data_IF_850350831814
#
_entry.id   IF_850350831814
#
_cell.length_a   1.000
_cell.length_b   1.000
_cell.length_c   1.000
_cell.angle_alpha   90.00
_cell.angle_beta   90.00
_cell.angle_gamma   90.00
#
_symmetry.space_group_name_H-M   'P 1'
#
loop_
_entity.id
_entity.type
_entity.pdbx_description
1 polymer ?
#
# COMPACT_ATOMS: atom_id res chain seq x y z
N UNK A 1 55.00 -29.70 42.77
CA UNK A 1 54.91 -29.58 41.83
C UNK A 1 53.47 -29.67 41.44
N UNK A 2 52.84 -30.79 41.72
CA UNK A 2 51.48 -31.26 41.13
C UNK A 2 50.44 -30.84 41.61
N UNK A 3 50.19 -29.79 42.61
CA UNK A 3 49.03 -29.39 43.59
C UNK A 3 48.68 -28.14 42.75
N UNK A 4 49.57 -27.18 42.76
CA UNK A 4 49.52 -25.90 42.36
C UNK A 4 49.03 -25.46 40.57
N UNK A 5 49.02 -27.06 39.83
CA UNK A 5 48.22 -27.15 38.21
C UNK A 5 46.70 -27.18 38.85
N UNK A 6 46.40 -27.66 39.73
CA UNK A 6 45.14 -28.40 40.09
C UNK A 6 44.29 -27.20 40.08
N UNK A 7 44.52 -26.09 41.28
CA UNK A 7 43.73 -24.92 41.91
C UNK A 7 43.58 -23.80 40.86
N UNK A 8 44.50 -23.80 39.52
CA UNK A 8 44.57 -22.27 38.51
C UNK A 8 43.57 -23.37 37.86
N UNK A 9 43.48 -24.14 37.46
CA UNK A 9 42.59 -25.20 36.63
C UNK A 9 41.38 -25.28 37.32
N UNK A 10 40.68 -25.14 38.35
CA UNK A 10 39.27 -24.98 39.31
C UNK A 10 39.30 -24.01 39.01
N UNK A 11 39.78 -22.92 39.74
CA UNK A 11 39.99 -21.25 39.83
C UNK A 11 39.52 -20.59 37.70
N UNK A 12 39.85 -21.21 37.03
CA UNK A 12 40.14 -20.70 35.56
C UNK A 12 38.40 -21.51 35.25
N UNK A 13 37.65 -22.45 35.44
CA UNK A 13 36.76 -23.29 35.37
C UNK A 13 35.49 -22.63 36.19
N UNK A 14 36.02 -21.84 37.01
CA UNK A 14 35.03 -21.38 37.99
C UNK A 14 34.64 -19.98 37.32
N UNK A 15 35.79 -19.50 36.79
CA UNK A 15 35.75 -17.83 36.05
C UNK A 15 34.68 -17.89 34.79
N UNK A 16 35.13 -19.61 33.72
CA UNK A 16 34.62 -19.37 32.43
C UNK A 16 33.24 -19.91 33.04
N UNK A 17 32.97 -20.71 33.90
CA UNK A 17 31.48 -21.33 34.32
C UNK A 17 30.65 -19.43 34.57
N UNK A 18 31.17 -18.65 35.34
CA UNK A 18 30.66 -17.12 35.48
C UNK A 18 30.57 -16.15 34.46
N UNK A 19 31.67 -16.24 33.93
CA UNK A 19 31.51 -15.67 32.17
C UNK A 19 30.39 -16.03 31.41
N UNK A 20 30.18 -17.86 31.32
CA UNK A 20 28.98 -18.12 30.53
C UNK A 20 27.77 -17.65 31.10
N UNK A 21 27.57 -17.86 32.94
CA UNK A 21 26.45 -17.01 32.93
C UNK A 21 26.11 -15.81 32.96
N UNK A 22 27.07 -15.01 32.79
CA UNK A 22 27.16 -13.58 32.58
C UNK A 22 26.66 -13.37 31.16
N UNK A 23 27.13 -14.22 30.65
CA UNK A 23 26.66 -14.29 28.88
C UNK A 23 25.51 -14.62 28.27
N UNK A 24 24.99 -15.51 29.40
CA UNK A 24 23.44 -15.72 29.21
C UNK A 24 22.56 -14.87 29.76
N UNK A 25 23.15 -14.51 30.97
CA UNK A 25 21.80 -13.33 31.44
C UNK A 25 21.91 -12.24 30.48
N UNK A 26 22.79 -11.36 29.91
CA UNK A 26 22.90 -10.86 29.06
C UNK A 26 22.11 -10.69 27.58
N UNK A 27 22.15 -11.79 27.50
CA UNK A 27 21.08 -13.08 25.87
C UNK A 27 19.73 -12.81 26.22
N UNK A 28 19.65 -12.82 27.64
CA UNK A 28 18.00 -13.24 28.10
C UNK A 28 17.44 -11.84 27.97
N UNK A 29 18.11 -11.13 28.73
CA UNK A 29 18.15 -9.13 28.40
C UNK A 29 17.39 -8.36 27.19
N UNK A 30 18.93 -9.19 26.26
CA UNK A 30 18.26 -8.27 24.90
C UNK A 30 17.07 -9.22 24.66
N UNK A 31 16.91 -10.72 24.35
CA UNK A 31 15.75 -10.75 23.91
C UNK A 31 14.63 -10.41 24.74
N UNK A 32 14.65 -10.51 25.64
CA UNK A 32 13.20 -9.59 26.36
C UNK A 32 13.35 -8.33 26.16
N UNK A 33 14.12 -7.37 25.70
CA UNK A 33 14.23 -6.06 25.08
C UNK A 33 13.46 -6.04 23.92
N UNK A 34 14.00 -6.99 22.79
CA UNK A 34 13.47 -7.29 21.46
C UNK A 34 11.90 -7.77 21.33
N UNK A 35 11.76 -8.49 22.30
CA UNK A 35 9.98 -9.08 22.42
C UNK A 35 9.16 -7.66 22.79
N UNK A 36 9.92 -6.88 23.25
CA UNK A 36 8.80 -5.97 24.14
C UNK A 36 9.30 -4.60 22.72
N UNK A 37 9.94 -4.18 22.52
CA UNK A 37 9.91 -3.76 20.62
C UNK A 37 9.28 -4.24 19.95
N UNK A 38 8.70 -5.54 19.65
CA UNK A 38 8.11 -6.35 18.91
C UNK A 38 6.72 -5.91 19.47
N UNK A 39 6.20 -5.95 20.91
CA UNK A 39 4.99 -5.50 21.51
C UNK A 39 5.11 -3.77 21.07
N UNK A 40 5.52 -3.11 21.51
CA UNK A 40 4.99 -2.09 21.08
C UNK A 40 5.03 -1.38 19.22
N UNK A 41 5.97 -2.05 18.68
CA UNK A 41 5.63 -2.31 17.22
C UNK A 41 4.30 -2.65 16.98
N UNK A 42 4.13 -3.53 17.54
CA UNK A 42 2.51 -4.00 17.19
C UNK A 42 1.14 -3.43 17.92
N UNK A 43 1.74 -2.53 18.75
CA UNK A 43 0.72 -1.67 19.61
C UNK A 43 0.04 -0.65 19.14
N UNK A 44 0.59 -0.27 17.60
CA UNK A 44 -0.25 0.48 16.62
C UNK A 44 -1.35 -0.70 16.19
N UNK A 45 -2.72 -0.35 16.22
CA UNK A 45 -3.73 -1.17 16.35
C UNK A 45 -3.88 -1.26 14.98
N UNK A 46 -2.80 -2.61 14.41
CA UNK A 46 -4.13 -3.39 13.20
C UNK A 46 -4.45 -4.26 13.85
N UNK A 47 -5.72 -3.92 14.81
CA UNK A 47 -7.14 -4.52 15.31
C UNK A 47 -8.04 -3.54 15.28
N UNK A 48 -8.07 -1.54 14.91
CA UNK A 48 -9.17 -1.54 14.80
C UNK A 48 -9.49 -1.35 13.20
N UNK A 49 -9.64 -2.05 12.62
CA UNK A 49 -10.29 -2.44 11.08
C UNK A 49 -10.98 -4.00 11.01
N UNK A 50 -11.25 -4.66 12.34
CA UNK A 50 -11.86 -5.56 12.00
C UNK A 50 -12.74 -5.89 13.81
N UNK A 51 -12.86 -4.83 13.89
CA UNK A 51 -14.40 -5.12 15.33
C UNK A 51 -15.59 -4.30 15.22
N UNK A 52 -15.63 -3.94 13.70
CA UNK A 52 -17.08 -3.09 13.00
C UNK A 52 -18.55 -4.25 12.25
N UNK A 53 -18.05 -5.47 12.66
CA UNK A 53 -19.01 -6.34 12.41
C UNK A 53 -20.26 -6.89 13.50
N UNK A 54 -20.67 -6.42 14.31
CA UNK A 54 -21.93 -6.69 15.05
C UNK A 54 -22.62 -5.80 15.07
N UNK A 55 -23.66 -5.93 14.98
CA UNK A 55 -25.09 -4.91 14.60
C UNK A 55 -24.89 -3.83 15.58
N UNK A 56 -25.00 -2.30 14.72
CA UNK A 56 -25.52 -1.30 15.55
C UNK A 56 -26.82 -0.05 15.07
N UNK A 57 -27.89 -0.90 15.20
CA UNK A 57 -29.31 0.28 15.04
C UNK A 57 -29.59 1.27 15.74
N UNK A 58 -28.24 2.63 15.19
CA UNK A 58 -29.22 3.62 15.43
C UNK A 58 -28.12 4.79 14.25
N UNK A 59 -29.32 4.87 13.50
CA UNK A 59 -28.99 5.98 12.15
C UNK A 59 -28.80 7.07 13.09
N UNK A 60 -27.91 7.79 13.29
CA UNK A 60 -27.91 9.13 12.99
C UNK A 60 -26.77 9.74 11.86
N UNK A 61 -27.66 10.23 11.07
CA UNK A 61 -27.78 11.47 9.93
C UNK A 61 -27.05 12.63 11.09
N UNK A 62 -25.56 12.75 11.41
CA UNK A 62 -25.23 14.41 11.67
C UNK A 62 -24.49 14.66 10.28
N UNK A 63 -24.40 15.85 9.51
CA UNK A 63 -23.84 16.05 7.97
C UNK A 63 -22.44 16.30 8.33
N UNK A 64 -21.33 15.15 7.65
CA UNK A 64 -19.94 15.85 7.34
C UNK A 64 -20.11 15.37 5.70
N UNK A 65 -19.89 16.62 4.92
CA UNK A 65 -19.55 16.22 3.59
C UNK A 65 -18.42 14.84 2.99
N UNK A 66 -18.86 14.13 2.68
CA UNK A 66 -18.29 13.01 2.32
C UNK A 66 -17.48 13.32 0.96
N UNK A 67 -16.45 12.96 1.29
CA UNK A 67 -15.25 13.31 0.00
C UNK A 67 -16.04 12.08 -1.02
N UNK A 68 -15.88 12.92 -2.00
CA UNK A 68 -16.44 12.58 -3.46
C UNK A 68 -15.47 11.10 -3.82
N UNK A 69 -14.47 10.80 -2.86
CA UNK A 69 -13.57 9.32 -2.41
C UNK A 69 -14.72 8.25 -1.85
N UNK A 70 -15.79 8.37 -1.49
CA UNK A 70 -16.20 7.34 -0.33
C UNK A 70 -17.89 6.74 -0.44
N UNK A 71 -17.89 7.00 -2.06
CA UNK A 71 -19.04 6.76 -2.90
C UNK A 71 -18.80 4.86 -3.46
N UNK A 72 -20.00 4.12 -2.87
CA UNK A 72 -19.48 2.88 -2.94
C UNK A 72 -20.39 2.45 -4.45
N UNK A 73 -20.33 3.35 -5.18
CA UNK A 73 -20.24 3.07 -6.38
C UNK A 73 -19.55 3.32 -8.17
N UNK A 74 -18.42 4.09 -7.32
CA UNK A 74 -17.10 4.07 -8.15
C UNK A 74 -15.96 3.49 -7.74
N UNK A 75 -16.05 2.73 -6.76
CA UNK A 75 -15.21 1.90 -6.33
C UNK A 75 -14.32 1.08 -6.98
N UNK A 76 -13.77 0.93 -8.19
CA UNK A 76 -12.71 0.35 -8.99
C UNK A 76 -11.70 -0.66 -8.26
N UNK A 77 -12.61 -1.32 -6.90
CA UNK A 77 -11.66 -1.84 -6.16
C UNK A 77 -12.18 -3.82 -6.34
N UNK A 78 -11.19 -4.86 -6.47
CA UNK A 78 -11.49 -5.73 -6.72
C UNK A 78 -10.69 -6.64 -5.19
N UNK A 79 -11.07 -7.77 -4.59
CA UNK A 79 -10.64 -8.72 -4.24
C UNK A 79 -10.26 -9.90 -4.53
N UNK A 80 -9.39 -10.44 -4.08
CA UNK A 80 -8.20 -11.19 -4.25
C UNK A 80 -8.87 -12.40 -3.52
N UNK A 81 -9.35 -13.84 -3.90
CA UNK A 81 -9.11 -14.85 -3.19
C UNK A 81 -8.86 -14.77 -1.68
N UNK A 82 -7.52 -14.37 -1.93
CA UNK A 82 -7.10 -13.92 0.16
C UNK A 82 -7.38 -12.98 0.60
N UNK A 83 -8.59 -11.94 0.31
CA UNK A 83 -9.32 -10.75 0.67
C UNK A 83 -8.45 -9.65 0.46
N UNK A 84 -7.22 -9.56 0.04
CA UNK A 84 -6.28 -8.11 -0.36
C UNK A 84 -7.19 -7.52 -1.80
N UNK A 85 -7.47 -6.26 -1.18
CA UNK A 85 -8.00 -5.10 -2.30
C UNK A 85 -6.98 -4.62 -3.28
N UNK A 86 -7.09 -4.52 -4.89
CA UNK A 86 -6.43 -4.11 -5.45
C UNK A 86 -7.29 -2.79 -6.32
N UNK A 87 -6.69 -2.21 -6.20
CA UNK A 87 -7.21 -1.03 -7.25
C UNK A 87 -7.08 -1.02 -8.66
N UNK A 88 -8.35 -1.46 -9.52
CA UNK A 88 -8.35 -0.98 -11.15
C UNK A 88 -8.26 0.68 -11.43
N UNK A 89 -8.06 1.63 -10.51
CA UNK A 89 -7.64 2.86 -10.90
C UNK A 89 -7.11 3.00 -12.16
N UNK A 90 -7.74 4.02 -13.12
CA UNK A 90 -7.07 4.76 -14.74
C UNK A 90 -7.81 3.60 -15.04
N UNK A 91 -8.26 2.56 -15.13
CA UNK A 91 -8.87 1.49 -16.32
C UNK A 91 -10.56 1.93 -16.83
N UNK A 92 -10.66 2.11 -17.99
CA UNK A 92 -11.63 1.72 -18.63
C UNK A 92 -13.01 1.06 -18.03
N UNK A 93 -14.05 1.35 -17.78
CA UNK A 93 -15.57 1.21 -17.32
C UNK A 93 -15.55 -0.27 -18.22
N UNK A 94 -15.29 -0.38 -19.77
CA UNK A 94 -15.53 -1.63 -20.42
C UNK A 94 -14.73 -2.33 -20.59
N UNK A 95 -13.12 -2.34 -19.62
CA UNK A 95 -11.90 -2.95 -19.98
C UNK A 95 -11.85 -3.58 -18.77
N UNK A 96 -12.98 -3.25 -17.66
CA UNK A 96 -12.81 -4.19 -16.30
C UNK A 96 -12.74 -5.13 -15.93
N UNK A 97 -13.45 -6.22 -17.08
CA UNK A 97 -13.65 -8.08 -17.22
C UNK A 97 -12.40 -8.48 -17.48
N UNK A 98 -11.27 -7.36 -18.07
CA UNK A 98 -10.01 -7.76 -18.92
C UNK A 98 -8.62 -8.07 -17.70
N UNK A 99 -9.45 -7.37 -16.58
CA UNK A 99 -8.33 -7.06 -15.65
C UNK A 99 -8.46 -8.13 -14.13
N UNK A 100 -9.78 -9.01 -14.44
CA UNK A 100 -10.11 -9.79 -13.38
C UNK A 100 -8.79 -10.78 -13.39
N UNK A 101 -8.65 -11.56 -12.47
CA UNK A 101 -7.90 -12.73 -12.19
C UNK A 101 -8.68 -14.06 -12.77
N UNK A 102 -7.27 -14.67 -13.46
CA UNK A 102 -7.57 -16.05 -14.08
C UNK A 102 -8.32 -16.94 -12.91
N UNK A 103 -8.48 -18.39 -13.73
CA UNK A 103 -8.57 -19.61 -12.13
C UNK A 103 -7.51 -19.69 -11.36
N UNK A 104 -6.44 -19.32 -11.97
CA UNK A 104 -5.04 -19.42 -10.79
C UNK A 104 -4.99 -18.24 -9.91
N UNK A 105 -5.76 -17.21 -10.23
CA UNK A 105 -6.01 -15.96 -9.16
C UNK A 105 -4.82 -14.73 -10.02
N UNK A 106 -4.24 -15.16 -11.32
CA UNK A 106 -3.16 -14.04 -11.85
C UNK A 106 -4.01 -13.08 -12.81
N UNK A 107 -3.28 -12.22 -12.65
CA UNK A 107 -3.67 -11.04 -14.03
C UNK A 107 -2.93 -11.68 -15.18
N UNK A 108 -3.19 -11.80 -16.72
CA UNK A 108 -2.44 -11.37 -17.93
C UNK A 108 -2.77 -10.61 -18.81
N UNK A 109 -1.62 -10.27 -18.45
CA UNK A 109 -0.65 -8.99 -19.67
C UNK A 109 -1.52 -9.21 -21.35
N UNK A 110 -2.11 -7.91 -21.44
CA UNK A 110 -3.08 -7.81 -22.78
C UNK A 110 -2.31 -8.38 -24.03
N UNK A 111 -1.18 -7.79 -24.63
CA UNK A 111 -0.46 -8.33 -25.41
C UNK A 111 0.61 -9.40 -25.40
N UNK A 112 1.70 -9.61 -24.41
CA UNK A 112 2.32 -10.21 -24.07
C UNK A 112 2.01 -11.69 -23.18
N UNK A 113 0.67 -11.56 -23.64
CA UNK A 113 0.09 -12.75 -21.95
C UNK A 113 0.71 -13.35 -21.01
N UNK A 114 1.91 -12.92 -20.37
CA UNK A 114 2.42 -13.21 -19.38
C UNK A 114 1.30 -13.18 -18.29
N UNK A 115 1.65 -14.21 -17.53
CA UNK A 115 1.15 -14.13 -16.09
C UNK A 115 1.91 -13.16 -14.95
N UNK A 116 0.96 -12.68 -13.97
CA UNK A 116 1.81 -12.10 -12.93
C UNK A 116 0.37 -11.86 -11.91
N UNK A 117 1.03 -11.86 -10.83
CA UNK A 117 0.14 -11.95 -9.29
C UNK A 117 -1.02 -10.90 -9.71
N UNK A 118 -1.82 -10.99 -8.94
CA UNK A 118 -3.18 -10.00 -9.15
C UNK A 118 -2.55 -8.83 -8.35
N UNK A 119 -2.16 -8.95 -7.00
CA UNK A 119 -1.67 -7.81 -6.38
C UNK A 119 -0.85 -6.66 -7.30
N UNK A 120 -0.21 -7.67 -8.24
CA UNK A 120 0.74 -6.55 -8.45
C UNK A 120 0.02 -5.39 -9.88
N UNK A 121 -0.98 -5.40 -9.98
CA UNK A 121 -1.43 -4.59 -10.81
C UNK A 121 -1.72 -3.73 -9.93
N UNK A 122 -1.37 -2.28 -10.84
CA UNK A 122 -1.23 -0.82 -9.91
C UNK A 122 -0.73 -0.98 -8.61
N UNK A 123 0.65 -1.74 -8.72
CA UNK A 123 2.02 -1.75 -7.77
C UNK A 123 2.89 -0.83 -7.63
N UNK A 124 2.79 0.17 -9.25
CA UNK A 124 4.17 0.65 -9.33
C UNK A 124 5.21 0.38 -9.65
N UNK A 125 4.85 -1.07 -10.46
CA UNK A 125 6.02 -1.59 -11.17
C UNK A 125 5.47 -2.03 -12.47
N UNK A 126 6.64 -1.84 -13.49
CA UNK A 126 6.04 -2.23 -15.00
C UNK A 126 6.32 -3.83 -14.87
N UNK A 127 5.63 -4.79 -14.61
CA UNK A 127 5.63 -6.37 -15.33
C UNK A 127 5.28 -6.31 -16.36
N UNK A 128 4.68 -5.52 -17.05
CA UNK A 128 3.88 -5.88 -18.86
C UNK A 128 4.37 -4.57 -19.57
N UNK A 129 6.07 -5.49 -20.48
CA UNK A 129 6.70 -3.98 -20.75
C UNK A 129 5.78 -3.76 -22.28
N UNK A 130 5.62 -4.10 -22.50
CA UNK A 130 5.12 -4.28 -23.91
C UNK A 130 3.50 -3.42 -24.21
N UNK A 131 2.58 -3.70 -23.54
CA UNK A 131 1.92 -2.92 -23.40
C UNK A 131 1.14 -2.29 -22.02
N UNK A 132 2.17 -2.35 -20.91
CA UNK A 132 1.66 -1.53 -19.76
C UNK A 132 0.54 -1.85 -19.19
N UNK A 133 0.31 -2.61 -19.54
CA UNK A 133 -1.33 -3.50 -18.89
C UNK A 133 -1.71 -3.36 -17.52
N UNK A 134 -1.07 -3.68 -16.68
CA UNK A 134 -0.88 -3.97 -15.54
C UNK A 134 -0.54 -2.46 -14.51
N UNK A 135 -0.09 -1.45 -14.91
CA UNK A 135 -0.43 -0.32 -14.51
C UNK A 135 -0.89 0.74 -15.08
N UNK A 136 -2.52 0.45 -15.56
CA UNK A 136 -2.88 1.23 -15.89
C UNK A 136 -3.73 3.41 -14.95
N UNK A 137 -3.36 2.63 -13.71
CA UNK A 137 -3.56 4.00 -12.37
C UNK A 137 -2.02 4.46 -12.18
N UNK A 138 -0.88 3.94 -12.58
CA UNK A 138 0.62 4.63 -12.37
C UNK A 138 1.31 5.13 -13.45
N UNK A 139 2.44 5.83 -13.29
CA UNK A 139 3.39 5.99 -13.70
C UNK A 139 4.28 5.13 -14.49
N UNK A 140 4.29 4.01 -13.65
CA UNK A 140 5.19 2.93 -13.64
C UNK A 140 5.65 2.28 -15.30
N UNK A 141 4.84 2.27 -16.21
CA UNK A 141 5.16 1.99 -17.28
C UNK A 141 5.33 2.65 -18.33
N UNK A 142 5.99 3.24 -19.59
CA UNK A 142 6.20 4.08 -20.44
C UNK A 142 5.91 3.90 -21.57
N UNK A 143 5.05 2.77 -21.99
CA UNK A 143 3.93 2.58 -22.56
C UNK A 143 2.67 2.46 -22.20
N UNK A 144 2.19 2.99 -21.04
CA UNK A 144 0.85 2.77 -20.75
C UNK A 144 -0.01 3.54 -20.98
N UNK A 145 -1.28 3.91 -20.31
CA UNK A 145 -1.88 4.49 -20.17
C UNK A 145 -3.02 4.81 -19.42
N UNK A 146 -3.40 6.13 -18.98
CA UNK A 146 -4.09 6.55 -18.01
C UNK A 146 -5.29 6.61 -18.47
N UNK A 147 -6.89 6.10 -17.96
CA UNK A 147 -8.04 6.38 -18.35
C UNK A 147 -9.32 7.55 -17.30
N UNK A 148 -9.08 8.80 -17.58
CA UNK A 148 -9.80 9.75 -16.42
C UNK A 148 -10.89 9.42 -15.76
N UNK A 149 -11.29 9.36 -15.01
CA UNK A 149 -12.23 8.66 -13.86
C UNK A 149 -13.82 9.55 -14.79
N UNK A 150 -14.03 10.47 -14.74
CA UNK A 150 -15.12 11.34 -15.41
C UNK A 150 -14.47 12.02 -16.98
N UNK A 151 -14.77 11.40 -17.55
CA UNK A 151 -14.74 12.20 -18.87
C UNK A 151 -15.97 12.87 -18.91
N UNK A 152 -16.10 13.62 -18.25
CA UNK A 152 -17.40 14.76 -18.39
C UNK A 152 -17.80 14.31 -20.18
N UNK A 153 -19.33 14.47 -19.60
CA UNK A 153 -19.78 14.28 -21.32
C UNK A 153 -19.25 15.52 -22.05
N UNK A 154 -18.97 16.61 -21.89
CA UNK A 154 -18.27 18.19 -22.45
C UNK A 154 -17.62 16.99 -23.33
N UNK A 155 -17.04 17.23 -24.69
CA UNK A 155 -16.06 17.00 -25.18
C UNK A 155 -14.61 17.75 -25.68
N UNK A 156 -14.35 18.47 -24.64
CA UNK A 156 -13.12 18.91 -24.38
C UNK A 156 -11.69 18.36 -23.17
N UNK A 157 -12.30 16.97 -22.77
CA UNK A 157 -11.29 16.38 -21.66
C UNK A 157 -10.87 15.34 -22.86
N UNK A 158 -9.55 15.26 -22.52
CA UNK A 158 -8.89 13.83 -23.18
C UNK A 158 -9.46 12.80 -22.31
N UNK A 159 -9.90 12.01 -22.49
CA UNK A 159 -10.67 10.45 -21.88
C UNK A 159 -9.31 9.94 -21.75
N UNK A 160 -8.16 9.76 -22.48
CA UNK A 160 -6.85 8.74 -21.94
C UNK A 160 -6.14 9.77 -22.10
N UNK A 161 -5.25 9.54 -20.92
CA UNK A 161 -3.34 9.95 -21.14
C UNK A 161 -2.29 9.10 -21.15
N UNK A 162 -1.39 9.53 -21.34
CA UNK A 162 0.33 8.33 -20.93
C UNK A 162 0.11 8.56 -19.49
N UNK A 163 0.77 7.54 -19.24
CA UNK A 163 0.73 6.94 -18.03
C UNK A 163 2.31 8.08 -17.10
N UNK A 164 3.15 8.68 -18.25
CA UNK A 164 4.20 9.22 -17.80
C UNK A 164 3.40 10.56 -17.02
N UNK A 165 2.22 10.98 -17.65
CA UNK A 165 1.60 12.23 -16.86
C UNK A 165 0.90 12.04 -15.83
N UNK A 166 0.92 10.78 -14.97
CA UNK A 166 -0.05 10.25 -13.89
C UNK A 166 0.48 10.70 -12.69
N UNK A 167 0.20 11.49 -11.50
CA UNK A 167 1.05 11.92 -10.62
C UNK A 167 2.28 13.31 -10.76
N UNK A 168 2.16 13.85 -12.13
CA UNK A 168 3.46 14.03 -12.54
C UNK A 168 3.02 15.84 -12.12
N UNK A 169 1.99 16.13 -11.47
CA UNK A 169 1.94 17.36 -10.92
C UNK A 169 1.03 18.57 -11.50
N UNK A 170 0.79 18.02 -12.64
CA UNK A 170 -0.21 18.72 -13.85
C UNK A 170 -1.43 17.72 -13.88
N UNK A 171 -2.42 18.83 -13.84
CA UNK A 171 -3.47 18.18 -14.39
C UNK A 171 -3.95 18.44 -15.82
N UNK A 172 -3.63 16.85 -16.23
CA UNK A 172 -4.33 16.51 -17.55
C UNK A 172 -5.33 16.25 -17.67
N UNK A 173 -6.23 15.53 -16.67
CA UNK A 173 -7.35 15.20 -16.56
C UNK A 173 -8.56 16.02 -16.02
N UNK A 174 -9.20 16.73 -16.84
CA UNK A 174 -10.16 17.41 -16.17
C UNK A 174 -11.14 17.54 -14.88
N UNK A 175 -11.27 15.80 -14.57
CA UNK A 175 -11.66 15.61 -13.38
C UNK A 175 -10.59 15.80 -12.43
N UNK A 176 -9.40 15.74 -12.63
CA UNK A 176 -8.64 15.69 -11.50
C UNK A 176 -7.63 14.23 -11.08
N UNK A 177 -8.09 13.11 -11.72
CA UNK A 177 -8.22 12.07 -11.60
C UNK A 177 -6.96 11.24 -11.61
N UNK A 178 -6.12 11.74 -12.25
CA UNK A 178 -4.71 11.63 -13.07
C UNK A 178 -3.94 11.81 -11.47
N UNK A 179 -3.79 13.18 -10.72
CA UNK A 179 -3.23 13.31 -9.68
C UNK A 179 -3.46 12.73 -8.31
N UNK A 180 -3.66 11.88 -8.28
CA UNK A 180 -4.50 11.15 -7.12
C UNK A 180 -3.72 10.93 -5.80
N UNK A 181 -2.22 10.76 -5.90
CA UNK A 181 -1.54 10.27 -5.08
C UNK A 181 -1.29 11.89 -3.90
N UNK A 182 -1.67 12.74 -4.66
CA UNK A 182 -1.53 14.10 -3.60
C UNK A 182 -2.73 13.93 -2.83
N UNK A 183 -3.99 13.62 -2.89
CA UNK A 183 -4.54 13.22 -2.15
C UNK A 183 -4.43 12.24 -0.91
N UNK A 184 -3.52 11.59 -1.16
CA UNK A 184 -2.86 10.59 0.18
C UNK A 184 -1.91 12.09 1.00
N UNK A 185 -0.97 12.61 0.27
CA UNK A 185 0.02 13.28 0.82
C UNK A 185 -0.61 14.71 2.01
N UNK A 186 -1.90 15.09 0.83
CA UNK A 186 -2.64 15.92 1.91
C UNK A 186 -3.67 15.72 3.58
N UNK A 187 -3.78 14.42 3.06
CA UNK A 187 -4.60 13.45 4.50
C UNK A 187 -3.32 13.56 5.78
N UNK A 188 -1.86 13.52 5.24
CA UNK A 188 -0.97 13.79 6.02
C UNK A 188 -0.42 14.86 6.59
N UNK A 189 -0.01 15.46 5.42
CA UNK A 189 0.10 16.73 5.85
C UNK A 189 -0.59 18.01 6.61
N UNK A 190 -2.70 17.31 6.27
CA UNK A 190 -3.38 17.75 7.44
C UNK A 190 -3.49 17.61 9.29
N UNK A 191 -2.93 16.33 8.69
CA UNK A 191 -2.48 15.60 10.13
C UNK A 191 -1.79 16.51 11.01
N UNK A 192 -0.90 17.14 10.08
CA UNK A 192 0.90 17.45 10.98
C UNK A 192 0.38 19.01 11.02
N UNK A 193 -0.65 19.62 10.84
CA UNK A 193 -1.17 21.14 10.71
C UNK A 193 -0.84 22.15 9.44
N UNK A 194 -0.01 21.31 8.79
CA UNK A 194 0.82 21.85 7.29
C UNK A 194 -0.46 21.83 6.02
N UNK A 195 -0.57 23.41 5.81
CA UNK A 195 -1.44 23.08 4.77
C UNK A 195 -0.72 22.90 3.45
N UNK A 196 -0.86 21.79 2.51
CA UNK A 196 -0.28 21.73 1.36
C UNK A 196 -1.21 22.47 0.35
N UNK A 197 -0.15 23.50 -0.66
CA UNK A 197 -1.06 24.12 -1.87
C UNK A 197 -0.66 23.74 -2.80
N UNK A 198 -0.80 21.85 -2.86
CA UNK A 198 -0.69 21.50 -4.19
C UNK A 198 -1.97 21.81 -5.07
N UNK A 199 -1.52 21.98 -6.38
CA UNK A 199 -2.37 21.87 -7.68
C UNK A 199 -3.79 21.15 -7.68
N UNK A 200 -5.13 21.70 -6.76
CA UNK A 200 -6.04 21.58 -6.65
C UNK A 200 -6.67 21.56 -8.00
N UNK A 201 -6.81 20.36 -8.58
CA UNK A 201 -7.19 19.84 -9.88
C UNK A 201 -9.04 20.48 -9.97
N UNK A 202 -8.92 21.66 -10.59
CA UNK A 202 -10.41 22.09 -10.64
C UNK A 202 -11.21 21.15 -11.51
N UNK A 203 -12.39 20.83 -11.26
CA UNK A 203 -12.93 20.00 -11.96
C UNK A 203 -13.58 21.28 -13.27
N UNK A 204 -12.97 21.96 -13.67
CA UNK A 204 -13.02 22.71 -15.07
C UNK A 204 -11.81 22.55 -15.84
N UNK A 205 -12.47 21.88 -17.30
CA UNK A 205 -12.10 22.82 -18.55
C UNK A 205 -13.07 23.11 -19.60
#
# INVERSE_FOLDING_TARGET
>A
MRTEVSWKRRLLRQKLKYALVCVFVVAVVFVLHQLSYFKELNREPMGKLISGSVQDTHRLVIGKRSSKWEQPHHSKLIRDKNGRTVSLRGTRDQDIAKYLPNVNGKFVCFISRKEVDFVRVNDNYCDCPVDGSDEPGTNACNNGFFYCETSSSSRKSAAKIPSYKVNDGYCDCCDGSDEWTEAAILYELNKLGVTFHGPKCPNKC
#
